data_IF_777663154844
#
_entry.id   IF_777663154844
#
_cell.length_a   1.000
_cell.length_b   1.000
_cell.length_c   1.000
_cell.angle_alpha   90.00
_cell.angle_beta   90.00
_cell.angle_gamma   90.00
#
_symmetry.space_group_name_H-M   'P 1'
#
loop_
_entity.id
_entity.type
_entity.pdbx_description
1 polymer ?
#
# COMPACT_ATOMS: atom_id res chain seq x y z
N UNK A 1 -9.44 61.21 33.32
CA UNK A 1 -8.57 60.74 31.66
C UNK A 1 -7.77 59.17 31.51
N UNK A 2 -6.61 60.13 32.30
CA UNK A 2 -5.18 59.20 31.83
C UNK A 2 -5.25 57.70 32.32
N UNK A 3 -5.89 57.70 33.44
CA UNK A 3 -6.26 56.37 34.03
C UNK A 3 -7.02 54.95 33.37
N UNK A 4 -8.27 56.01 32.40
CA UNK A 4 -9.29 55.36 31.86
C UNK A 4 -8.18 55.16 30.34
N UNK A 5 -7.89 55.88 29.90
CA UNK A 5 -7.04 55.46 28.75
C UNK A 5 -5.93 54.07 28.87
N UNK A 6 -4.91 54.52 30.36
CA UNK A 6 -4.50 53.33 30.49
C UNK A 6 -4.86 51.81 31.00
N UNK A 7 -6.53 52.03 31.69
CA UNK A 7 -7.33 50.56 31.85
C UNK A 7 -7.28 49.49 30.44
N UNK A 8 -7.88 50.88 29.10
CA UNK A 8 -8.11 50.69 28.18
C UNK A 8 -7.32 49.89 27.22
N UNK A 9 -6.06 50.18 27.24
CA UNK A 9 -4.76 50.00 27.07
C UNK A 9 -4.13 48.42 27.61
N UNK A 10 -3.99 49.01 28.74
CA UNK A 10 -3.42 47.14 29.41
C UNK A 10 -5.57 46.26 29.07
N UNK A 11 -6.19 46.13 29.07
CA UNK A 11 -7.20 45.20 28.55
C UNK A 11 -6.94 45.48 26.72
N UNK A 12 -6.52 45.95 25.80
CA UNK A 12 -6.02 45.53 24.73
C UNK A 12 -5.03 44.84 24.84
N UNK A 13 -3.72 45.06 25.34
CA UNK A 13 -2.96 44.11 25.67
C UNK A 13 -3.31 42.46 26.02
N UNK A 14 -4.08 42.52 27.17
CA UNK A 14 -4.51 41.29 27.89
C UNK A 14 -5.03 40.52 26.76
N UNK A 15 -5.94 40.89 25.24
CA UNK A 15 -6.39 40.16 24.29
C UNK A 15 -5.59 40.07 23.41
N UNK A 16 -4.52 40.53 23.53
CA UNK A 16 -3.45 40.25 22.21
C UNK A 16 -2.58 39.18 23.20
N UNK A 17 -2.97 38.60 24.33
CA UNK A 17 -2.01 37.48 24.76
C UNK A 17 -2.84 36.41 24.54
N UNK A 18 -4.31 36.44 24.20
CA UNK A 18 -5.16 35.19 24.09
C UNK A 18 -3.94 34.18 22.84
N UNK A 19 -3.47 33.06 23.47
CA UNK A 19 -2.81 32.28 22.23
C UNK A 19 -3.68 32.07 21.10
N UNK A 20 -3.41 32.92 20.11
CA UNK A 20 -3.79 32.01 18.77
C UNK A 20 -3.16 31.01 18.73
N UNK A 21 -4.40 29.70 19.38
CA UNK A 21 -3.93 28.67 18.93
C UNK A 21 -3.47 28.27 17.60
N UNK A 22 -2.64 27.84 17.45
CA UNK A 22 -1.73 27.20 16.11
C UNK A 22 -2.73 26.03 15.44
N UNK A 23 -3.63 26.09 15.19
CA UNK A 23 -4.38 25.09 14.62
C UNK A 23 -3.52 24.41 13.56
N UNK A 24 -3.06 23.52 13.97
CA UNK A 24 -2.19 22.75 12.53
C UNK A 24 -3.00 22.28 11.34
N UNK A 25 -2.56 22.85 10.61
CA UNK A 25 -3.42 23.01 9.00
C UNK A 25 -3.78 21.47 9.40
N UNK A 26 -5.35 21.14 9.13
CA UNK A 26 -5.59 19.74 9.03
C UNK A 26 -5.06 18.96 7.92
N UNK A 27 -4.37 18.21 7.96
CA UNK A 27 -3.97 17.01 6.71
C UNK A 27 -5.11 16.59 6.18
N UNK A 28 -4.70 16.85 4.95
CA UNK A 28 -6.18 15.95 3.80
C UNK A 28 -5.18 14.57 2.91
N UNK A 29 -5.72 14.09 2.67
CA UNK A 29 -5.51 12.90 1.83
C UNK A 29 -5.52 13.70 0.23
N UNK A 30 -4.63 13.19 -0.55
CA UNK A 30 -5.03 13.66 -1.91
C UNK A 30 -6.53 13.67 -2.47
N UNK A 31 -7.56 13.14 -2.21
CA UNK A 31 -8.83 13.39 -2.27
C UNK A 31 -9.91 14.36 -1.23
N UNK A 32 -8.92 14.88 -0.30
CA UNK A 32 -9.69 16.02 0.14
C UNK A 32 -10.36 15.44 1.75
N UNK A 33 -9.95 13.86 1.86
CA UNK A 33 -10.57 13.30 2.93
C UNK A 33 -9.99 14.26 4.13
N UNK A 34 -9.93 14.56 5.33
CA UNK A 34 -9.85 14.52 6.83
C UNK A 34 -8.77 13.42 6.82
N UNK A 35 -7.33 13.28 7.76
CA UNK A 35 -7.00 12.55 8.51
C UNK A 35 -8.04 11.75 9.37
N UNK A 36 -8.52 12.80 10.10
CA UNK A 36 -9.32 11.97 11.17
C UNK A 36 -10.66 11.46 10.61
N UNK A 37 -10.86 11.44 9.64
CA UNK A 37 -12.62 10.77 9.00
C UNK A 37 -11.84 9.82 8.43
N UNK A 38 -10.28 9.30 7.68
CA UNK A 38 -10.49 8.27 7.04
C UNK A 38 -10.88 7.16 7.49
N UNK A 39 -10.83 6.70 9.04
CA UNK A 39 -11.30 5.68 9.62
C UNK A 39 -13.25 5.68 9.56
N UNK A 40 -13.76 6.60 9.52
CA UNK A 40 -15.17 6.67 9.32
C UNK A 40 -15.06 6.40 8.37
N UNK A 41 -15.19 7.08 6.67
CA UNK A 41 -15.40 6.39 5.23
C UNK A 41 -14.85 5.06 5.01
N UNK A 42 -13.97 4.23 5.52
CA UNK A 42 -13.27 3.25 5.38
C UNK A 42 -14.42 2.40 5.76
N UNK A 43 -14.63 2.40 7.49
CA UNK A 43 -16.02 2.18 7.84
C UNK A 43 -17.53 2.06 7.21
N UNK A 44 -17.52 2.72 6.74
CA UNK A 44 -18.85 3.19 5.82
C UNK A 44 -18.41 2.45 4.22
N UNK A 45 -17.92 2.67 3.83
CA UNK A 45 -17.65 1.76 2.38
C UNK A 45 -17.43 -0.19 2.73
N UNK A 46 -16.43 -0.90 3.99
CA UNK A 46 -16.71 -1.58 4.48
C UNK A 46 -18.25 -2.46 4.71
N UNK A 47 -18.92 -1.49 5.65
CA UNK A 47 -20.00 -1.81 5.53
C UNK A 47 -21.50 -1.61 4.51
N UNK A 48 -21.13 -0.68 3.15
CA UNK A 48 -21.87 -0.94 2.04
C UNK A 48 -21.69 -2.64 1.60
N UNK A 49 -20.58 -2.68 1.70
CA UNK A 49 -20.06 -4.13 0.46
C UNK A 49 -19.94 -5.23 1.84
N UNK A 50 -20.19 -5.34 3.18
CA UNK A 50 -20.16 -6.10 4.62
C UNK A 50 -20.87 -7.62 3.82
N UNK A 51 -21.82 -7.78 3.29
CA UNK A 51 -22.57 -9.18 2.52
C UNK A 51 -21.53 -10.21 1.65
N UNK A 52 -20.73 -9.59 1.18
CA UNK A 52 -19.67 -9.80 0.04
C UNK A 52 -18.35 -10.22 0.22
N UNK A 53 -18.19 -9.64 1.52
CA UNK A 53 -17.01 -9.85 2.33
C UNK A 53 -16.83 -10.37 3.32
N UNK A 54 -15.79 -11.62 3.51
CA UNK A 54 -15.71 -12.47 4.75
C UNK A 54 -14.37 -12.35 5.36
N UNK A 55 -13.38 -11.23 4.89
CA UNK A 55 -12.48 -10.75 5.73
C UNK A 55 -11.75 -9.63 5.34
N UNK A 56 -11.87 -8.37 5.90
CA UNK A 56 -11.04 -7.20 5.38
C UNK A 56 -10.37 -6.77 6.62
N UNK A 57 -8.60 -6.67 5.76
CA UNK A 57 -7.49 -5.79 6.76
C UNK A 57 -7.24 -4.79 5.99
N UNK A 58 -7.28 -3.53 6.69
CA UNK A 58 -6.78 -2.47 5.95
C UNK A 58 -5.74 -1.24 6.69
N UNK A 59 -4.90 -0.74 6.14
CA UNK A 59 -3.52 -0.14 6.79
C UNK A 59 -3.90 1.19 6.11
N UNK A 60 -3.66 2.51 6.58
CA UNK A 60 -3.31 3.93 5.66
C UNK A 60 -2.60 4.06 6.60
N UNK A 61 -1.21 4.70 5.59
CA UNK A 61 -0.05 5.16 6.64
C UNK A 61 0.40 6.07 5.39
N UNK A 62 1.24 7.28 6.20
CA UNK A 62 2.13 7.70 5.26
C UNK A 62 4.07 7.71 6.41
N UNK A 63 4.70 8.57 5.65
CA UNK A 63 5.77 9.02 5.90
C UNK A 63 5.92 8.81 7.85
N UNK A 64 4.50 9.76 8.33
CA UNK A 64 4.48 9.73 10.08
C UNK A 64 4.95 8.63 10.77
N UNK A 65 3.74 7.33 9.73
CA UNK A 65 3.60 6.35 10.63
C UNK A 65 2.11 6.22 10.35
N UNK A 66 1.53 4.85 11.23
CA UNK A 66 0.29 4.22 10.58
C UNK A 66 -0.78 5.38 10.96
N UNK A 67 -2.01 5.99 10.10
CA UNK A 67 -2.80 6.96 10.52
C UNK A 67 -4.01 5.79 10.68
N UNK A 68 -4.56 4.58 10.17
CA UNK A 68 -5.45 4.38 10.64
C UNK A 68 -5.36 2.76 9.81
N UNK A 69 -5.56 1.86 11.19
CA UNK A 69 -6.04 0.54 11.29
C UNK A 69 -7.19 -0.06 11.18
N UNK A 70 -7.35 -0.88 10.26
CA UNK A 70 -8.92 -1.47 10.15
C UNK A 70 -9.56 -2.93 9.69
N UNK A 71 -9.61 -3.42 11.13
CA UNK A 71 -10.29 -5.44 10.90
C UNK A 71 -11.63 -5.69 10.79
N UNK A 72 -12.18 -6.16 10.05
CA UNK A 72 -13.53 -6.63 9.38
C UNK A 72 -13.79 -7.94 8.93
N UNK A 73 -14.80 -8.42 10.02
CA UNK A 73 -15.35 -9.84 9.59
C UNK A 73 -14.71 -10.80 10.71
N UNK A 74 -14.15 -12.21 9.54
CA UNK A 74 -14.05 -13.21 9.82
C UNK A 74 -12.99 -13.89 9.38
N UNK A 75 -11.62 -14.40 10.53
CA UNK A 75 -10.03 -15.09 9.59
C UNK A 75 -10.44 -16.56 9.99
N UNK A 76 -11.78 -16.55 10.56
CA UNK A 76 -12.01 -18.00 10.74
C UNK A 76 -13.31 -18.28 10.94
N UNK A 77 -13.96 -18.36 10.19
CA UNK A 77 -15.77 -18.87 10.10
C UNK A 77 -16.48 -19.82 11.32
N UNK A 78 -15.80 -21.31 10.88
CA UNK A 78 -16.21 -22.17 12.22
C UNK A 78 -16.24 -21.85 13.20
N UNK A 79 -15.29 -21.24 13.67
CA UNK A 79 -14.83 -20.90 14.84
C UNK A 79 -15.15 -19.41 15.27
N UNK A 80 -15.79 -18.68 14.43
CA UNK A 80 -16.22 -17.50 15.19
C UNK A 80 -15.35 -16.46 15.00
N UNK A 81 -13.60 -16.71 14.60
CA UNK A 81 -12.99 -15.85 15.08
C UNK A 81 -12.61 -14.59 14.37
N UNK A 82 -12.86 -13.63 15.10
CA UNK A 82 -12.94 -12.39 14.10
C UNK A 82 -11.45 -11.71 13.37
N UNK A 83 -11.09 -11.56 12.66
CA UNK A 83 -10.46 -10.13 12.11
C UNK A 83 -9.61 -9.69 13.33
N UNK A 84 -8.46 -9.53 13.14
CA UNK A 84 -7.46 -8.88 13.77
C UNK A 84 -6.10 -8.56 13.66
N UNK A 85 -5.22 -7.75 14.38
CA UNK A 85 -3.87 -7.38 13.66
C UNK A 85 -3.10 -8.80 14.05
N UNK A 86 -3.50 -9.71 13.92
CA UNK A 86 -2.34 -11.13 13.82
C UNK A 86 -3.05 -12.02 12.75
N UNK A 87 -4.11 -11.24 12.11
CA UNK A 87 -4.68 -11.81 11.17
C UNK A 87 -3.71 -12.13 9.57
N UNK A 88 -3.43 -13.47 9.33
CA UNK A 88 -2.67 -13.26 7.88
C UNK A 88 -3.41 -13.20 6.74
N UNK A 89 -3.13 -12.51 5.82
CA UNK A 89 -3.95 -12.17 4.30
C UNK A 89 -2.69 -12.96 3.41
N UNK A 90 -3.21 -13.71 2.16
CA UNK A 90 -2.49 -13.65 0.87
C UNK A 90 -2.13 -12.63 0.01
N UNK A 91 -0.93 -12.18 0.19
CA UNK A 91 -0.52 -10.77 -1.19
C UNK A 91 -1.33 -11.21 -2.87
N UNK A 92 -1.07 -12.18 -2.28
CA UNK A 92 -1.39 -13.22 -4.37
C UNK A 92 -0.28 -12.14 -5.27
N UNK A 93 -0.51 -11.64 -6.19
CA UNK A 93 0.10 -10.91 -7.29
C UNK A 93 0.35 -9.53 -6.82
N UNK A 94 0.09 -9.19 -5.58
CA UNK A 94 0.76 -7.76 -4.96
C UNK A 94 2.19 -8.21 -4.57
N UNK A 95 2.44 -9.75 -4.25
CA UNK A 95 3.70 -10.26 -3.80
C UNK A 95 5.02 -9.77 -5.18
N UNK A 96 4.60 -9.33 -6.50
CA UNK A 96 5.01 -8.94 -7.11
C UNK A 96 5.77 -7.69 -7.07
N UNK A 97 5.18 -6.82 -6.73
CA UNK A 97 6.14 -5.35 -6.19
C UNK A 97 7.30 -5.40 -5.65
N UNK A 98 7.56 -6.63 -4.89
CA UNK A 98 8.58 -6.81 -3.92
C UNK A 98 9.65 -7.54 -4.95
N UNK A 99 9.11 -8.81 -5.74
CA UNK A 99 9.93 -8.98 -6.61
C UNK A 99 10.76 -7.61 -7.49
N UNK A 100 10.03 -6.68 -8.23
CA UNK A 100 10.36 -5.89 -8.73
C UNK A 100 11.35 -4.85 -8.45
N UNK A 101 11.10 -4.83 -7.05
CA UNK A 101 11.85 -3.81 -6.06
C UNK A 101 13.32 -4.86 -6.39
N UNK A 102 13.64 -5.66 -6.01
CA UNK A 102 14.56 -6.77 -5.78
C UNK A 102 15.28 -6.62 -7.03
N UNK A 103 14.49 -6.81 -8.96
CA UNK A 103 15.35 -6.65 -9.92
C UNK A 103 15.52 -5.42 -10.05
N UNK A 104 15.00 -4.18 -9.63
CA UNK A 104 15.57 -2.92 -9.02
C UNK A 104 16.60 -2.96 -8.76
N UNK A 105 16.93 -3.07 -7.27
CA UNK A 105 18.36 -3.22 -7.18
C UNK A 105 19.65 -3.93 -7.54
N UNK A 106 18.95 -5.15 -8.16
CA UNK A 106 19.98 -6.11 -9.07
C UNK A 106 20.45 -5.19 -10.26
N UNK A 107 19.90 -4.22 -10.70
CA UNK A 107 19.67 -3.22 -12.24
C UNK A 107 20.68 -2.23 -11.37
N UNK A 108 20.99 -1.64 -10.61
CA UNK A 108 21.02 -0.34 -9.62
C UNK A 108 22.24 -1.33 -9.31
N UNK A 109 22.88 -2.37 -8.65
CA UNK A 109 24.03 -2.66 -8.96
C UNK A 109 24.98 -3.61 -10.10
N UNK A 110 24.35 -3.24 -11.61
CA UNK A 110 24.75 -3.81 -12.14
C UNK A 110 24.72 -4.99 -12.85
N UNK A 111 24.03 -5.56 -11.53
CA UNK A 111 24.30 -7.20 -11.88
C UNK A 111 23.02 -8.37 -12.75
N UNK A 112 22.45 -6.87 -13.31
CA UNK A 112 21.12 -7.37 -14.18
C UNK A 112 20.80 -6.57 -15.05
N UNK A 113 20.58 -6.29 -16.59
CA UNK A 113 20.06 -5.64 -17.59
C UNK A 113 18.94 -5.97 -18.19
N UNK A 114 17.81 -4.65 -18.15
CA UNK A 114 16.60 -5.29 -18.31
C UNK A 114 16.61 -5.65 -19.86
N UNK A 115 17.53 -5.55 -20.96
CA UNK A 115 17.16 -6.01 -22.57
C UNK A 115 17.97 -7.07 -22.35
N UNK A 116 19.15 -7.70 -21.66
CA UNK A 116 19.95 -9.00 -21.46
C UNK A 116 18.93 -10.42 -21.61
N UNK A 117 18.84 -11.00 -22.49
CA UNK A 117 18.41 -12.32 -22.27
C UNK A 117 18.63 -12.85 -21.14
N UNK A 118 16.83 -13.49 -20.19
CA UNK A 118 16.97 -14.06 -19.09
C UNK A 118 17.47 -15.13 -18.87
N UNK A 119 17.77 -16.22 -20.01
CA UNK A 119 18.55 -16.88 -19.94
C UNK A 119 20.18 -17.27 -19.59
N UNK A 120 20.72 -15.93 -19.78
CA UNK A 120 21.95 -15.60 -19.37
C UNK A 120 21.98 -15.40 -17.23
N UNK A 121 21.07 -15.13 -16.94
CA UNK A 121 21.06 -15.34 -15.33
C UNK A 121 20.49 -16.88 -14.99
N UNK A 122 19.57 -17.51 -15.85
CA UNK A 122 19.50 -18.91 -14.99
C UNK A 122 20.14 -20.19 -15.28
N UNK A 123 20.43 -21.01 -14.50
CA UNK A 123 21.37 -21.93 -14.80
C UNK A 123 20.52 -22.62 -15.91
N UNK A 124 21.55 -23.68 -16.46
CA UNK A 124 21.59 -24.15 -17.48
C UNK A 124 20.24 -25.47 -17.62
N UNK A 125 19.15 -24.96 -18.92
CA UNK A 125 18.37 -26.15 -18.99
C UNK A 125 17.25 -25.77 -17.61
N UNK A 126 17.27 -24.50 -17.26
CA UNK A 126 16.51 -24.17 -16.66
C UNK A 126 14.72 -23.90 -16.88
N UNK A 127 14.88 -22.77 -18.26
CA UNK A 127 13.52 -22.91 -19.25
C UNK A 127 14.31 -23.79 -20.05
N UNK A 128 13.51 -25.23 -20.35
CA UNK A 128 13.90 -26.26 -21.28
C UNK A 128 12.66 -26.75 -22.06
N UNK A 129 11.76 -25.57 -22.57
CA UNK A 129 10.48 -26.05 -23.40
C UNK A 129 9.42 -24.71 -23.51
N UNK A 130 10.31 -23.81 -24.05
CA UNK A 130 10.02 -22.80 -25.03
C UNK A 130 9.48 -22.78 -26.39
N UNK A 131 8.70 -22.28 -26.45
CA UNK A 131 7.56 -22.71 -28.26
C UNK A 131 8.55 -21.85 -29.24
N UNK A 132 9.35 -21.00 -28.70
CA UNK A 132 9.98 -19.64 -29.61
C UNK A 132 11.42 -19.98 -29.36
N UNK A 133 12.07 -21.17 -29.15
CA UNK A 133 13.71 -21.21 -28.55
C UNK A 133 14.61 -20.33 -28.86
N UNK A 134 14.65 -19.82 -30.19
CA UNK A 134 15.33 -18.69 -30.68
C UNK A 134 14.98 -17.26 -30.78
N UNK A 135 13.97 -17.01 -29.92
CA UNK A 135 13.04 -15.75 -29.47
C UNK A 135 13.85 -15.25 -28.03
N UNK A 136 14.30 -14.01 -27.99
CA UNK A 136 15.15 -12.87 -26.77
C UNK A 136 13.55 -12.98 -25.70
N UNK A 137 13.51 -13.76 -24.62
CA UNK A 137 12.81 -13.23 -23.58
C UNK A 137 13.89 -11.97 -22.96
N UNK A 138 13.33 -11.37 -22.32
CA UNK A 138 13.75 -10.23 -21.26
C UNK A 138 13.01 -10.16 -19.86
N UNK A 139 13.99 -9.52 -18.94
CA UNK A 139 13.56 -9.01 -17.91
C UNK A 139 12.26 -7.49 -18.01
N UNK A 140 12.43 -6.73 -18.81
CA UNK A 140 11.45 -6.14 -19.22
C UNK A 140 10.42 -6.92 -19.66
N UNK A 141 10.40 -8.06 -20.71
CA UNK A 141 8.96 -8.45 -20.88
C UNK A 141 8.67 -9.16 -20.06
N UNK A 142 9.35 -9.78 -18.98
CA UNK A 142 8.94 -10.43 -17.26
C UNK A 142 8.07 -9.15 -16.71
N UNK A 143 8.41 -8.18 -16.30
CA UNK A 143 7.81 -6.89 -16.32
C UNK A 143 6.08 -6.33 -16.16
N UNK A 144 6.51 -6.30 -18.06
CA UNK A 144 5.50 -5.73 -18.60
C UNK A 144 4.16 -7.14 -18.83
N UNK A 145 4.31 -8.35 -18.40
CA UNK A 145 3.76 -9.39 -19.01
C UNK A 145 3.43 -9.93 -20.32
N UNK A 146 4.56 -9.71 -21.33
CA UNK A 146 4.54 -9.60 -22.40
C UNK A 146 5.12 -10.54 -23.37
N UNK A 147 5.74 -11.32 -22.03
CA UNK A 147 7.47 -12.83 -22.06
C UNK A 147 6.80 -14.00 -22.94
N UNK A 148 5.04 -13.85 -23.45
CA UNK A 148 5.02 -15.22 -24.06
C UNK A 148 4.67 -16.38 -23.27
N UNK A 149 4.97 -16.42 -21.99
CA UNK A 149 4.77 -17.94 -21.45
C UNK A 149 3.57 -18.26 -21.31
N UNK A 150 2.74 -19.76 -21.38
CA UNK A 150 1.70 -20.08 -21.66
C UNK A 150 1.59 -20.25 -20.28
N UNK A 151 0.37 -20.48 -19.55
CA UNK A 151 -0.10 -20.63 -18.08
C UNK A 151 -0.47 -22.25 -18.04
N UNK A 152 0.31 -23.06 -17.40
CA UNK A 152 -0.45 -24.53 -17.47
C UNK A 152 -0.95 -24.73 -15.85
N UNK A 153 -2.26 -24.43 -15.73
CA UNK A 153 -2.49 -24.35 -14.11
C UNK A 153 -3.03 -25.73 -14.15
N UNK A 154 -3.62 -26.21 -15.24
CA UNK A 154 -3.88 -27.90 -14.75
C UNK A 154 -2.92 -29.13 -15.32
N UNK A 155 -1.44 -28.74 -15.44
CA UNK A 155 -0.31 -29.88 -15.66
C UNK A 155 0.52 -29.83 -14.32
N UNK A 156 0.50 -28.87 -13.15
CA UNK A 156 0.52 -28.73 -11.76
C UNK A 156 -0.19 -29.51 -11.09
N UNK A 157 -1.42 -30.03 -11.10
CA UNK A 157 -2.29 -30.17 -10.17
C UNK A 157 -2.10 -32.11 -10.38
N UNK A 158 -1.65 -32.43 -11.62
CA UNK A 158 -2.01 -33.87 -11.77
C UNK A 158 -0.62 -34.65 -11.64
N UNK A 159 0.76 -34.27 -11.40
CA UNK A 159 1.50 -34.57 -11.01
C UNK A 159 1.91 -35.39 -9.60
#
# INVERSE_FOLDING_TARGET
MKRLVAMLVAVLMLVMIIPQGVYAAEKLTPSGISYDDIGTEIDAYVKEYETGLVSVGTCVFDESGIIYEGYYGYSDIENEKLADEETVYDWGSTSKLLVWVSVMQLKEQEKLDFETDIREYLPEGFLTKLQYEDETITMLNLMNHDAGFQESMYENQLA
#
